data_IF_105813899190
#
_entry.id   IF_105813899190
#
_cell.length_a   1.000
_cell.length_b   1.000
_cell.length_c   1.000
_cell.angle_alpha   90.00
_cell.angle_beta   90.00
_cell.angle_gamma   90.00
#
_symmetry.space_group_name_H-M   'P 1'
#
loop_
_entity.id
_entity.type
_entity.pdbx_description
1 polymer ?
#
# COMPACT_ATOMS: atom_id res chain seq x y z
N UNK A 1 -10.46 19.08 -20.89
CA UNK A 1 -10.73 18.32 -19.47
C UNK A 1 -9.18 16.92 -20.79
N UNK A 2 -8.32 16.99 -20.42
CA UNK A 2 -7.17 15.70 -21.03
C UNK A 2 -7.84 14.44 -20.45
N UNK A 3 -8.45 13.61 -21.16
CA UNK A 3 -8.11 12.00 -20.20
C UNK A 3 -6.90 10.61 -20.03
N UNK A 4 -6.45 11.02 -18.79
CA UNK A 4 -5.27 10.58 -18.95
C UNK A 4 -5.99 9.37 -17.81
N UNK A 5 -5.16 7.97 -17.91
CA UNK A 5 -5.49 6.79 -17.66
C UNK A 5 -4.99 6.42 -15.85
N UNK A 6 -5.65 5.85 -15.68
CA UNK A 6 -5.55 6.05 -13.43
C UNK A 6 -4.36 5.75 -13.40
N UNK A 7 -3.95 4.18 -14.32
CA UNK A 7 -2.92 3.80 -14.43
C UNK A 7 -1.16 4.40 -14.64
N UNK A 8 -1.48 5.83 -14.96
CA UNK A 8 -0.31 6.16 -15.01
C UNK A 8 -0.19 7.26 -13.85
N UNK A 9 -1.27 7.16 -13.37
CA UNK A 9 -0.83 8.21 -11.84
C UNK A 9 -0.92 7.35 -11.20
N UNK A 10 -1.67 5.85 -10.31
CA UNK A 10 -1.60 4.98 -9.39
C UNK A 10 0.13 5.07 -8.58
N UNK A 11 -0.15 4.67 -7.68
CA UNK A 11 1.02 3.43 -7.36
C UNK A 11 0.95 2.57 -7.89
N UNK A 12 1.80 1.46 -7.87
CA UNK A 12 1.41 0.36 -8.14
C UNK A 12 1.09 -0.58 -7.18
N UNK A 13 0.07 -1.73 -7.14
CA UNK A 13 -0.71 -2.40 -6.11
C UNK A 13 0.66 -3.02 -5.30
N UNK A 14 2.05 -3.63 -6.27
CA UNK A 14 3.15 -3.85 -5.63
C UNK A 14 3.95 -3.45 -4.72
N UNK A 15 3.62 -2.33 -4.56
CA UNK A 15 4.67 -1.15 -4.07
C UNK A 15 3.70 -0.53 -2.47
N UNK A 16 2.74 -1.22 -2.85
CA UNK A 16 2.17 -0.98 -1.08
C UNK A 16 2.27 -2.09 0.08
N UNK A 17 1.71 -1.65 1.02
CA UNK A 17 2.01 -2.15 2.47
C UNK A 17 0.82 -3.16 2.17
N UNK A 18 0.96 -4.61 2.50
CA UNK A 18 -0.04 -5.73 2.18
C UNK A 18 -0.17 -6.51 3.78
N UNK A 19 -1.44 -6.96 4.33
CA UNK A 19 -1.85 -7.48 5.64
C UNK A 19 -2.57 -8.50 4.84
N UNK A 20 -3.08 -9.52 6.00
CA UNK A 20 -4.28 -10.77 5.65
C UNK A 20 -5.29 -9.85 6.08
N UNK A 21 -6.98 -10.15 6.07
CA UNK A 21 -8.16 -9.82 5.93
C UNK A 21 -8.26 -10.30 8.01
N UNK A 22 -7.51 -11.16 8.48
CA UNK A 22 -7.44 -11.90 9.88
C UNK A 22 -6.23 -10.58 10.65
N UNK A 23 -5.28 -10.19 10.14
CA UNK A 23 -4.86 -9.26 10.64
C UNK A 23 -5.21 -8.55 11.67
N UNK A 24 -4.50 -8.19 12.76
CA UNK A 24 -4.41 -6.99 13.43
C UNK A 24 -4.37 -6.16 13.09
N UNK A 25 -4.68 -4.86 13.94
CA UNK A 25 -4.83 -3.63 14.12
C UNK A 25 -3.17 -3.25 13.82
N UNK A 26 -2.66 -3.95 15.07
CA UNK A 26 -1.33 -3.76 15.50
C UNK A 26 -0.43 -4.15 14.32
N UNK A 27 -0.66 -5.44 13.26
CA UNK A 27 0.38 -5.93 12.64
C UNK A 27 -0.02 -5.00 11.38
N UNK A 28 -1.17 -4.59 10.90
CA UNK A 28 -1.76 -2.88 10.21
C UNK A 28 -1.00 -1.99 10.24
N UNK A 29 -0.20 -1.45 11.40
CA UNK A 29 0.28 -0.16 11.89
C UNK A 29 2.07 -0.92 11.67
N UNK A 30 2.59 -1.93 12.13
CA UNK A 30 4.03 -2.42 12.01
C UNK A 30 4.33 -2.63 10.14
N UNK A 31 3.41 -2.85 9.61
CA UNK A 31 3.24 -3.15 8.02
C UNK A 31 3.46 -1.74 7.36
N UNK A 32 2.60 -0.90 7.60
CA UNK A 32 2.63 0.53 7.61
C UNK A 32 4.09 1.45 7.71
N UNK A 33 4.38 1.14 9.01
CA UNK A 33 5.55 1.75 9.69
C UNK A 33 6.89 1.44 9.24
N UNK A 34 6.91 -0.15 8.50
CA UNK A 34 7.91 -0.99 7.99
C UNK A 34 8.32 -0.22 6.33
N UNK A 35 6.84 -0.13 5.37
CA UNK A 35 7.21 0.52 4.09
C UNK A 35 6.90 1.56 3.88
N UNK A 36 6.86 2.45 5.33
CA UNK A 36 7.37 4.14 5.32
C UNK A 36 9.09 3.68 5.08
N UNK A 37 9.52 3.43 6.25
CA UNK A 37 10.72 3.27 6.17
C UNK A 37 11.43 2.99 4.86
N UNK A 38 10.80 2.07 3.99
CA UNK A 38 11.92 1.31 2.92
C UNK A 38 11.37 2.18 1.62
N UNK A 39 11.04 3.29 1.90
CA UNK A 39 10.82 4.10 0.67
C UNK A 39 12.05 5.20 1.01
N UNK A 40 12.88 5.25 0.13
CA UNK A 40 14.19 6.01 0.48
C UNK A 40 13.66 7.54 -0.59
N UNK A 41 13.64 8.83 -0.09
CA UNK A 41 13.43 10.16 -0.47
C UNK A 41 11.97 10.39 0.12
N UNK A 42 11.63 11.65 0.08
CA UNK A 42 10.51 12.84 0.53
C UNK A 42 9.28 12.51 -0.16
N UNK A 43 9.24 11.26 -0.34
CA UNK A 43 7.94 11.12 -0.85
C UNK A 43 7.46 10.03 -0.32
N UNK A 44 6.23 10.55 0.67
CA UNK A 44 5.40 9.83 1.71
C UNK A 44 4.58 8.51 0.59
N UNK A 45 4.92 7.69 0.05
CA UNK A 45 4.17 6.76 -0.71
C UNK A 45 3.18 5.83 0.16
N UNK A 46 3.22 5.65 0.91
CA UNK A 46 2.43 4.34 1.83
C UNK A 46 1.47 5.38 2.50
N UNK A 47 0.68 5.79 2.50
CA UNK A 47 -0.37 6.15 3.44
C UNK A 47 -1.84 5.18 3.82
N UNK A 48 -1.18 4.00 2.91
CA UNK A 48 -2.18 2.83 3.17
C UNK A 48 -2.10 2.01 2.93
N UNK A 49 -2.26 0.69 3.64
CA UNK A 49 -2.25 -0.76 3.55
C UNK A 49 -3.16 -1.54 3.43
N UNK A 50 -2.88 -2.37 1.96
CA UNK A 50 -3.98 -3.14 1.52
C UNK A 50 -4.46 -4.54 2.43
N UNK A 51 -5.57 -4.39 2.45
CA UNK A 51 -6.34 -5.92 3.11
C UNK A 51 -6.52 -7.26 2.24
N UNK A 52 -5.86 -8.24 2.22
CA UNK A 52 -5.92 -9.19 1.07
C UNK A 52 -6.37 -10.40 1.72
N UNK A 53 -7.76 -10.88 1.06
CA UNK A 53 -8.21 -12.20 0.99
C UNK A 53 -7.58 -13.77 0.86
N UNK A 54 -8.21 -14.15 1.55
CA UNK A 54 -7.13 -15.59 1.12
C UNK A 54 -6.79 -15.99 -0.19
N UNK A 55 -7.46 -15.66 -1.30
CA UNK A 55 -7.13 -15.62 -2.69
C UNK A 55 -6.11 -14.21 -2.96
N UNK A 56 -5.72 -13.42 -2.32
CA UNK A 56 -4.35 -12.28 -2.41
C UNK A 56 -5.32 -11.12 -3.36
N UNK A 57 -6.64 -11.21 -2.68
CA UNK A 57 -7.69 -9.84 -3.58
C UNK A 57 -7.72 -9.03 -2.66
#
# INVERSE_FOLDING_TARGET
MQSIKVEKLMVPLAEYATVSEEATLNEAVLALDTAQKSVEGDREKHRAVLVLDPQGR
#
